data_IF_507221953034
#
_entry.id   IF_507221953034
#
_cell.length_a   1.000
_cell.length_b   1.000
_cell.length_c   1.000
_cell.angle_alpha   90.00
_cell.angle_beta   90.00
_cell.angle_gamma   90.00
#
_symmetry.space_group_name_H-M   'P 1'
#
loop_
_entity.id
_entity.type
_entity.pdbx_description
1 polymer ?
#
# COMPACT_ATOMS: atom_id res chain seq x y z
N UNK A 1 0.07 14.00 11.28
CA UNK A 1 0.88 14.25 10.25
C UNK A 1 2.09 13.65 10.35
N UNK A 2 2.69 14.65 11.11
CA UNK A 2 4.74 14.14 11.43
C UNK A 2 4.38 12.66 12.51
N UNK A 3 3.59 12.17 13.27
CA UNK A 3 3.65 11.17 14.08
C UNK A 3 3.05 9.99 12.61
N UNK A 4 2.72 9.83 11.62
CA UNK A 4 2.45 9.02 10.84
C UNK A 4 3.44 8.74 10.04
N UNK A 5 4.12 9.56 9.37
CA UNK A 5 6.04 9.40 8.87
C UNK A 5 6.53 9.34 9.85
N UNK A 6 6.91 9.18 10.96
CA UNK A 6 7.83 8.16 11.48
C UNK A 6 7.33 6.92 11.83
N UNK A 7 6.35 6.67 11.62
CA UNK A 7 5.79 5.28 11.60
C UNK A 7 5.37 4.43 10.63
N UNK A 8 5.71 5.00 9.60
CA UNK A 8 5.73 4.67 8.35
C UNK A 8 6.73 3.25 7.64
N UNK A 9 7.84 3.70 7.99
CA UNK A 9 9.28 2.77 7.76
C UNK A 9 8.76 1.64 8.89
N UNK A 10 8.13 1.99 10.13
CA UNK A 10 8.17 0.26 11.35
C UNK A 10 6.72 -0.03 10.65
N UNK A 11 6.03 0.41 9.98
CA UNK A 11 4.43 -0.22 9.24
C UNK A 11 5.16 -0.99 8.23
N UNK A 12 6.21 -0.23 7.18
CA UNK A 12 6.18 -1.07 6.24
C UNK A 12 7.06 -2.63 6.51
N UNK A 13 8.17 -2.21 7.69
CA UNK A 13 8.92 -3.53 7.83
C UNK A 13 7.74 -4.27 8.46
N UNK A 14 6.57 -4.29 9.84
CA UNK A 14 5.57 -5.39 9.64
C UNK A 14 4.68 -5.70 8.80
N UNK A 15 4.68 -5.06 7.36
CA UNK A 15 4.20 -5.39 6.68
C UNK A 15 5.46 -6.82 5.45
N UNK A 16 6.45 -6.65 5.16
CA UNK A 16 7.35 -7.40 4.91
C UNK A 16 7.62 -8.80 6.09
N UNK A 17 7.30 -8.40 7.68
CA UNK A 17 7.55 -9.63 8.18
C UNK A 17 6.12 -10.40 8.31
N UNK A 18 5.44 -9.94 8.34
CA UNK A 18 3.61 -10.66 7.80
C UNK A 18 3.86 -11.69 6.53
N UNK A 19 4.68 -10.83 5.55
CA UNK A 19 4.25 -11.61 4.30
C UNK A 19 5.44 -12.82 4.25
N UNK A 20 6.46 -12.35 4.97
CA UNK A 20 7.54 -13.11 4.58
C UNK A 20 7.63 -15.07 5.63
N UNK A 21 6.51 -14.36 6.83
CA UNK A 21 5.96 -15.04 7.89
C UNK A 21 4.97 -16.25 6.99
N UNK A 22 4.11 -15.56 6.19
CA UNK A 22 3.26 -16.52 5.61
C UNK A 22 3.95 -17.29 4.35
N UNK A 23 5.20 -17.10 4.38
CA UNK A 23 6.10 -17.84 3.06
C UNK A 23 6.19 -17.25 2.13
N UNK A 24 5.50 -15.85 2.06
CA UNK A 24 5.84 -15.00 0.79
C UNK A 24 7.46 -14.41 0.62
N UNK A 25 7.87 -14.64 -0.24
CA UNK A 25 9.30 -13.78 -0.76
C UNK A 25 8.87 -12.42 -1.46
N UNK A 26 9.16 -11.37 -0.63
CA UNK A 26 8.45 -9.78 -0.93
C UNK A 26 9.57 -9.17 -0.83
N UNK A 27 10.25 -8.03 -1.67
CA UNK A 27 10.66 -7.14 -2.04
C UNK A 27 9.95 -5.62 -1.95
N UNK A 28 9.90 -4.52 -1.17
CA UNK A 28 9.48 -3.62 -0.98
C UNK A 28 10.06 -2.85 -2.02
N UNK A 29 10.26 -1.63 -2.41
CA UNK A 29 10.55 -0.56 -3.05
C UNK A 29 10.12 0.59 -3.00
N UNK A 30 10.51 1.45 -2.49
CA UNK A 30 10.15 3.07 -1.85
C UNK A 30 10.13 3.71 -3.00
N UNK A 31 9.17 4.88 -3.12
CA UNK A 31 9.02 5.13 -4.86
C UNK A 31 8.95 7.17 -4.47
N UNK A 32 9.48 7.93 -5.41
CA UNK A 32 8.78 9.35 -5.45
C UNK A 32 7.73 9.29 -5.99
N UNK A 33 7.70 10.68 -6.82
CA UNK A 33 6.57 11.00 -7.71
C UNK A 33 6.70 10.51 -9.23
N UNK A 34 5.78 9.43 -9.07
CA UNK A 34 5.54 9.15 -10.77
C UNK A 34 4.69 10.26 -11.33
N UNK A 35 5.03 10.09 -12.59
CA UNK A 35 4.27 10.79 -13.19
C UNK A 35 3.42 9.81 -14.50
N UNK A 36 2.25 9.97 -14.71
CA UNK A 36 1.39 9.53 -15.83
C UNK A 36 2.13 9.94 -17.14
N UNK A 37 2.24 9.25 -18.13
CA UNK A 37 3.32 9.21 -19.42
C UNK A 37 2.01 9.58 -20.35
N UNK A 38 0.72 9.00 -20.13
CA UNK A 38 -0.19 9.32 -21.22
C UNK A 38 -0.67 10.40 -20.64
N UNK A 39 -0.98 11.41 -19.61
CA UNK A 39 -1.35 12.41 -19.11
C UNK A 39 -0.43 12.99 -18.19
N UNK A 40 0.76 14.05 -18.58
CA UNK A 40 1.55 14.16 -17.49
C UNK A 40 1.08 15.45 -16.54
N UNK A 41 -0.18 15.79 -16.29
CA UNK A 41 -0.91 16.53 -15.50
C UNK A 41 -1.28 15.67 -14.19
N UNK A 42 -1.22 14.22 -14.44
CA UNK A 42 -1.25 13.53 -13.25
C UNK A 42 -0.36 13.08 -12.65
N UNK A 43 -0.28 12.55 -11.41
CA UNK A 43 0.95 11.78 -10.72
C UNK A 43 0.64 11.16 -9.11
N UNK A 44 1.10 10.64 -8.70
CA UNK A 44 1.10 9.45 -7.65
C UNK A 44 1.91 9.04 -6.69
N UNK A 45 2.62 9.41 -5.62
CA UNK A 45 3.19 8.80 -5.01
C UNK A 45 3.22 7.89 -4.19
N UNK A 46 3.12 6.43 -4.64
CA UNK A 46 2.90 4.89 -3.58
C UNK A 46 4.02 5.09 -2.60
N UNK A 47 3.31 4.25 -1.27
CA UNK A 47 4.01 4.15 -0.33
C UNK A 47 5.03 3.16 -0.47
N UNK A 48 4.89 2.25 -1.71
CA UNK A 48 5.69 1.09 -2.21
C UNK A 48 5.36 0.18 -3.36
N UNK A 49 6.16 0.38 -4.26
CA UNK A 49 5.96 -1.20 -4.82
C UNK A 49 6.46 -2.37 -4.48
N UNK A 50 5.39 -3.23 -4.36
CA UNK A 50 6.05 -4.79 -3.73
C UNK A 50 6.51 -5.56 -5.11
N UNK A 51 7.46 -6.07 -5.14
CA UNK A 51 7.75 -7.33 -5.91
C UNK A 51 7.26 -8.81 -5.44
N UNK A 52 6.97 -9.65 -5.64
CA UNK A 52 7.01 -10.88 -5.35
C UNK A 52 7.55 -11.76 -5.96
N UNK A 53 8.90 -12.16 -5.16
CA UNK A 53 9.71 -13.31 -5.65
C UNK A 53 9.16 -15.17 -5.43
N UNK A 54 8.04 -15.35 -5.06
CA UNK A 54 7.76 -16.73 -4.84
C UNK A 54 6.68 -16.70 -6.28
N UNK A 55 6.81 -18.15 -6.69
CA UNK A 55 5.65 -18.71 -7.33
C UNK A 55 4.36 -18.69 -7.89
N UNK A 56 3.66 -18.21 -6.08
CA UNK A 56 2.37 -18.29 -5.30
C UNK A 56 1.50 -17.20 -6.17
N UNK A 57 2.28 -16.33 -6.72
CA UNK A 57 1.99 -14.61 -7.11
C UNK A 57 2.51 -14.71 -8.52
N UNK A 58 1.28 -14.97 -9.63
CA UNK A 58 1.91 -14.47 -10.98
C UNK A 58 1.99 -13.11 -11.40
N UNK A 59 1.30 -12.04 -10.94
CA UNK A 59 1.26 -10.64 -10.43
C UNK A 59 2.56 -10.31 -10.18
N UNK A 60 3.67 -10.56 -10.89
CA UNK A 60 5.52 -10.09 -10.22
C UNK A 60 5.70 -8.68 -9.48
N UNK A 61 4.49 -7.99 -9.33
CA UNK A 61 4.29 -6.37 -8.67
C UNK A 61 2.61 -5.74 -8.19
N UNK A 62 2.79 -5.36 -6.93
CA UNK A 62 1.19 -4.67 -6.74
C UNK A 62 1.90 -3.67 -5.58
N UNK A 63 0.64 -3.10 -5.58
CA UNK A 63 1.11 -0.96 -4.68
C UNK A 63 0.85 -1.73 -3.33
N UNK A 64 2.00 -0.80 -2.39
CA UNK A 64 1.66 -0.56 -0.99
C UNK A 64 1.15 0.85 -0.92
N UNK A 65 -0.04 0.79 0.17
CA UNK A 65 -0.90 1.58 0.28
C UNK A 65 -0.40 1.57 2.02
N UNK A 66 0.35 2.58 2.89
CA UNK A 66 0.55 2.37 4.51
C UNK A 66 -0.44 3.57 5.23
N UNK A 67 -1.45 2.91 5.96
CA UNK A 67 -2.25 4.29 6.48
C UNK A 67 -1.62 4.58 8.34
N UNK A 68 -0.71 5.25 8.82
CA UNK A 68 -0.31 5.34 10.14
C UNK A 68 -1.73 6.11 10.77
N UNK A 69 -2.44 5.43 11.38
CA UNK A 69 -3.73 5.99 11.86
C UNK A 69 -3.89 6.54 13.59
N UNK A 70 -4.47 7.27 14.04
CA UNK A 70 -4.80 6.90 15.69
C UNK A 70 -5.89 6.20 16.16
N UNK A 71 -7.17 5.79 14.97
CA UNK A 71 -8.08 5.25 15.01
C UNK A 71 -8.33 4.54 13.33
N UNK A 72 -8.82 3.02 13.43
CA UNK A 72 -8.91 2.03 12.11
C UNK A 72 -10.27 2.89 11.41
N UNK A 73 -10.94 3.22 12.10
CA UNK A 73 -12.14 3.82 11.65
C UNK A 73 -12.11 5.30 10.92
N UNK A 74 -10.92 5.61 10.84
CA UNK A 74 -10.43 6.82 9.94
C UNK A 74 -10.48 6.49 8.64
N UNK A 75 -10.06 5.42 8.02
CA UNK A 75 -9.86 4.87 6.79
C UNK A 75 -10.78 3.99 6.30
N UNK A 76 -11.14 3.23 7.18
CA UNK A 76 -12.04 2.24 7.35
C UNK A 76 -13.65 2.27 7.83
N UNK A 77 -14.41 1.36 6.96
CA UNK A 77 -16.03 1.53 7.40
C UNK A 77 -16.20 0.02 7.15
N UNK A 78 -16.41 -0.02 8.67
CA UNK A 78 -16.69 -1.95 8.95
C UNK A 78 -15.38 -2.52 8.60
N UNK A 79 -15.08 -3.30 7.31
CA UNK A 79 -14.19 -4.09 6.98
C UNK A 79 -13.81 -3.52 5.55
N UNK A 80 -14.04 -2.67 5.29
CA UNK A 80 -13.81 -2.03 4.13
C UNK A 80 -13.02 -0.45 3.70
N UNK A 81 -11.66 -0.22 3.22
CA UNK A 81 -11.78 0.77 2.96
C UNK A 81 -12.46 1.95 2.53
N UNK A 82 -12.35 3.19 3.29
CA UNK A 82 -12.93 4.55 3.07
C UNK A 82 -13.03 4.69 1.42
N UNK A 83 -14.19 5.08 0.65
CA UNK A 83 -14.15 5.87 -0.86
C UNK A 83 -13.18 6.29 -1.20
N UNK A 84 -12.60 7.14 -0.03
CA UNK A 84 -11.42 8.42 -0.72
C UNK A 84 -10.43 7.43 -0.81
N UNK A 85 -9.61 6.60 -0.06
CA UNK A 85 -8.76 5.66 -0.20
C UNK A 85 -8.75 4.64 -1.33
N UNK A 86 -9.88 4.26 -1.67
CA UNK A 86 -10.08 3.36 -2.60
C UNK A 86 -9.68 3.84 -4.25
N UNK A 87 -10.58 5.17 -3.93
CA UNK A 87 -9.83 6.07 -5.09
C UNK A 87 -8.31 6.34 -5.65
N UNK A 88 -8.08 6.64 -4.16
CA UNK A 88 -6.79 6.94 -4.52
C UNK A 88 -5.86 5.62 -4.68
N UNK A 89 -6.04 4.38 -4.05
CA UNK A 89 -5.21 3.36 -4.75
C UNK A 89 -5.15 3.26 -6.02
N UNK A 90 -6.93 3.44 -6.43
CA UNK A 90 -6.94 3.30 -7.89
C UNK A 90 -6.43 3.93 -8.76
N UNK A 91 -6.22 5.45 -8.11
CA UNK A 91 -5.42 6.28 -9.21
C UNK A 91 -4.12 5.72 -9.64
N UNK A 92 -3.51 5.49 -8.46
CA UNK A 92 -2.26 4.80 -8.38
C UNK A 92 -1.80 3.92 -8.84
N UNK A 93 -2.54 2.59 -9.06
CA UNK A 93 -2.48 1.54 -9.78
C UNK A 93 -2.72 2.71 -11.51
N UNK A 94 -3.94 3.04 -11.55
CA UNK A 94 -3.80 3.75 -13.18
C UNK A 94 -2.35 4.02 -13.90
N UNK A 95 -1.97 4.81 -13.10
CA UNK A 95 -0.72 5.48 -12.92
C UNK A 95 0.63 4.74 -13.20
N UNK A 96 0.54 3.87 -12.09
CA UNK A 96 1.53 3.13 -12.12
C UNK A 96 1.85 1.39 -13.11
N UNK A 97 0.58 1.40 -13.72
CA UNK A 97 0.57 0.57 -14.46
C UNK A 97 -0.50 -1.57 -14.26
N UNK A 98 -0.65 -1.15 -13.03
CA UNK A 98 -0.97 -2.39 -11.90
C UNK A 98 -2.58 -2.60 -12.24
N UNK A 99 -2.68 -3.77 -12.44
CA UNK A 99 -4.01 -4.25 -13.67
C UNK A 99 -4.94 -4.05 -12.49
N UNK A 100 -6.25 -4.23 -12.25
CA UNK A 100 -7.66 -4.40 -11.30
C UNK A 100 -7.53 -6.71 -11.34
N UNK A 101 -7.09 -6.87 -11.92
CA UNK A 101 -6.78 -8.55 -11.94
C UNK A 101 -6.06 -8.60 -11.09
N UNK A 102 -4.68 -7.77 -10.64
CA UNK A 102 -3.50 -8.05 -9.30
C UNK A 102 -4.45 -7.87 -8.25
N UNK A 103 -5.17 -6.75 -8.15
CA UNK A 103 -6.13 -5.96 -7.10
C UNK A 103 -6.69 -7.30 -6.48
N UNK A 104 -7.91 -8.42 -7.22
CA UNK A 104 -8.83 -8.97 -6.92
C UNK A 104 -7.90 -10.26 -5.66
N UNK A 105 -6.59 -10.69 -6.48
CA UNK A 105 -5.71 -11.69 -5.64
C UNK A 105 -5.18 -11.36 -4.70
N UNK A 106 -4.75 -10.21 -4.91
CA UNK A 106 -3.66 -9.48 -3.58
C UNK A 106 -4.74 -8.28 -3.19
N UNK A 107 -5.71 -8.38 -1.91
CA UNK A 107 -5.98 -7.64 -1.18
C UNK A 107 -5.14 -5.72 -0.80
N UNK A 108 -5.36 -5.47 -1.44
CA UNK A 108 -4.89 -3.98 -1.58
C UNK A 108 -4.57 -3.86 -0.08
N UNK A 109 -3.10 -4.38 0.19
CA UNK A 109 -2.54 -4.33 1.66
C UNK A 109 -2.39 -2.66 1.87
N UNK A 110 -3.85 -2.06 2.54
CA UNK A 110 -3.93 -1.06 3.14
C UNK A 110 -3.28 -1.54 4.49
N UNK A 111 -2.02 -1.27 4.84
CA UNK A 111 -1.02 -1.92 5.95
C UNK A 111 -1.62 -0.51 7.24
N UNK A 112 -2.59 -0.87 7.67
CA UNK A 112 -2.88 -0.57 8.54
C UNK A 112 -2.07 -0.29 10.51
N UNK A 113 -0.84 0.37 10.72
CA UNK A 113 -0.37 1.08 11.59
C UNK A 113 -1.26 1.70 12.50
N UNK A 114 -1.77 0.80 13.55
CA UNK A 114 -2.54 1.78 14.54
C UNK A 114 -1.54 2.39 15.44
N UNK A 115 -1.55 3.86 15.57
CA UNK A 115 -0.59 5.01 16.23
C UNK A 115 -0.83 4.31 17.66
N UNK A 116 0.11 3.63 18.36
CA UNK A 116 -0.05 2.91 19.57
C UNK A 116 0.52 4.71 20.41
N UNK A 117 -0.66 5.11 21.36
CA UNK A 117 -0.63 5.99 21.85
C UNK A 117 -0.31 6.07 23.58
N UNK A 118 0.29 5.95 24.23
CA UNK A 118 0.61 6.23 25.48
C UNK A 118 -0.07 7.19 25.62
N UNK A 119 -1.70 7.36 26.33
CA UNK A 119 -2.32 8.29 27.15
C UNK A 119 -2.91 7.58 28.22
#
# INVERSE_FOLDING_TARGET
MQKGLQKETEAREVYWEVMTADGHGVEVCETGLVIWQHFPLMGCSPDGLVSFLCECFPARQTLLEIKCLVKVANSFSKDSPKPHNMTQVQVQMGIVGISTRDFLRLRVTICVAALKGNV
#
